data_IF_110803848456
#
_entry.id   IF_110803848456
#
_cell.length_a   1.000
_cell.length_b   1.000
_cell.length_c   1.000
_cell.angle_alpha   90.00
_cell.angle_beta   90.00
_cell.angle_gamma   90.00
#
_symmetry.space_group_name_H-M   'P 1'
#
loop_
_entity.id
_entity.type
_entity.pdbx_description
1 polymer ?
#
# COMPACT_ATOMS: atom_id res chain seq x y z
N UNK A 1 -11.36 27.17 1.95
CA UNK A 1 -11.06 25.66 2.10
C UNK A 1 -10.70 25.36 3.55
N UNK A 2 -10.72 24.38 3.71
CA UNK A 2 -9.82 23.81 5.13
C UNK A 2 -8.53 23.51 4.44
N UNK A 3 -7.52 23.55 5.27
CA UNK A 3 -6.14 23.16 5.06
C UNK A 3 -6.20 21.66 5.25
N UNK A 4 -5.52 21.11 4.47
CA UNK A 4 -4.93 19.87 3.99
C UNK A 4 -4.14 19.28 5.16
N UNK A 5 -4.54 18.08 5.72
CA UNK A 5 -3.57 17.58 6.75
C UNK A 5 -2.90 17.29 6.53
N UNK A 6 -1.49 17.26 7.31
CA UNK A 6 -0.65 16.53 6.86
C UNK A 6 -0.49 14.97 7.30
N UNK A 7 0.23 14.14 6.44
CA UNK A 7 0.47 12.95 6.91
C UNK A 7 1.89 13.24 8.07
N UNK A 8 1.11 12.23 9.00
CA UNK A 8 2.77 12.23 9.90
C UNK A 8 3.25 10.86 10.54
N UNK A 9 4.70 11.36 10.33
CA UNK A 9 5.75 9.85 10.91
C UNK A 9 5.22 9.89 12.34
N UNK A 10 5.90 8.38 12.80
CA UNK A 10 6.45 8.08 14.49
C UNK A 10 6.84 8.91 15.10
N UNK A 11 7.67 9.73 14.24
CA UNK A 11 7.98 10.87 15.02
C UNK A 11 6.95 12.02 15.52
N UNK A 12 6.10 12.17 14.78
CA UNK A 12 5.17 13.50 14.71
C UNK A 12 5.49 14.27 13.23
N UNK A 13 7.00 13.79 12.51
CA UNK A 13 6.84 15.05 11.70
C UNK A 13 6.36 14.72 10.73
N UNK A 14 5.84 16.16 9.60
CA UNK A 14 5.25 15.46 8.05
C UNK A 14 6.14 14.69 7.42
N UNK A 15 5.36 14.04 6.66
CA UNK A 15 5.89 12.86 5.28
C UNK A 15 6.19 13.37 4.39
N UNK A 16 7.54 13.63 3.75
CA UNK A 16 8.45 14.05 2.83
C UNK A 16 8.41 12.94 1.30
N UNK A 17 8.06 13.50 0.46
CA UNK A 17 8.35 12.93 -0.93
C UNK A 17 9.91 12.34 -1.23
N UNK A 18 10.74 12.65 -0.69
CA UNK A 18 12.11 12.51 -1.29
C UNK A 18 12.94 11.32 0.03
N UNK A 19 11.88 11.22 1.12
CA UNK A 19 12.07 10.33 2.59
C UNK A 19 11.85 9.05 1.91
N UNK A 20 12.31 7.86 2.62
CA UNK A 20 11.71 6.69 2.44
C UNK A 20 10.99 6.62 4.17
N UNK A 21 10.23 5.45 4.04
CA UNK A 21 9.26 5.32 5.08
C UNK A 21 9.35 3.70 4.98
N UNK A 22 9.15 2.89 6.40
CA UNK A 22 8.51 2.00 6.66
C UNK A 22 7.27 1.79 6.90
N UNK A 23 6.11 0.75 6.30
CA UNK A 23 5.01 1.11 7.13
C UNK A 23 4.92 -0.07 7.80
N UNK A 24 4.56 0.27 9.20
CA UNK A 24 4.58 -0.56 10.41
C UNK A 24 3.32 -0.99 10.92
N UNK A 25 2.91 -1.57 11.53
CA UNK A 25 2.00 -2.06 12.32
C UNK A 25 1.81 -1.44 13.08
N UNK A 26 0.19 -1.34 13.70
CA UNK A 26 -0.01 -0.02 15.28
C UNK A 26 -0.12 -1.03 16.08
N UNK A 27 0.16 -2.09 15.49
CA UNK A 27 0.23 -3.58 16.68
C UNK A 27 1.25 -4.10 16.92
N UNK A 28 1.68 -4.40 17.84
CA UNK A 28 2.88 -5.14 18.58
C UNK A 28 2.90 -6.70 18.54
N UNK A 29 4.07 -7.28 18.46
CA UNK A 29 4.20 -8.48 18.72
C UNK A 29 3.42 -9.76 17.03
N UNK A 30 2.52 -10.84 18.04
CA UNK A 30 2.03 -11.73 16.94
C UNK A 30 1.17 -10.87 15.92
N UNK A 31 0.46 -9.67 16.32
CA UNK A 31 -0.16 -8.48 15.36
C UNK A 31 0.49 -7.87 14.60
N UNK A 32 1.77 -7.73 14.93
CA UNK A 32 2.82 -6.71 14.25
C UNK A 32 3.28 -7.06 12.79
N UNK A 33 4.48 -6.71 12.55
CA UNK A 33 4.89 -7.39 11.05
C UNK A 33 4.59 -6.01 9.91
N UNK A 34 5.80 -5.50 9.27
CA UNK A 34 5.97 -4.75 8.77
C UNK A 34 5.70 -4.87 7.43
N UNK A 35 5.03 -4.06 6.31
CA UNK A 35 5.35 -4.42 4.85
C UNK A 35 6.77 -4.42 4.24
N UNK A 36 6.28 -5.57 3.35
CA UNK A 36 7.95 -5.96 2.39
C UNK A 36 7.43 -6.55 1.05
N UNK A 37 8.46 -5.75 0.29
CA UNK A 37 8.34 -6.52 -0.98
C UNK A 37 8.70 -7.98 -0.91
N UNK A 38 7.94 -9.05 -1.39
CA UNK A 38 7.83 -10.58 -1.50
C UNK A 38 7.79 -10.96 -2.98
N UNK A 39 7.60 -12.59 -3.21
CA UNK A 39 7.94 -13.23 -4.29
C UNK A 39 5.98 -13.83 -4.00
N UNK A 40 5.28 -13.47 -5.00
CA UNK A 40 4.14 -14.33 -5.25
C UNK A 40 4.28 -15.80 -5.60
N UNK A 41 3.29 -16.49 -4.77
CA UNK A 41 3.37 -17.99 -4.84
C UNK A 41 2.49 -17.97 -6.47
N UNK A 42 3.24 -18.81 -7.39
CA UNK A 42 2.68 -18.97 -8.50
C UNK A 42 2.54 -17.81 -9.51
N UNK A 43 3.29 -16.72 -9.10
CA UNK A 43 3.58 -15.33 -10.07
C UNK A 43 4.60 -16.04 -11.41
N UNK A 44 4.16 -16.00 -12.57
CA UNK A 44 5.40 -15.96 -13.96
C UNK A 44 6.04 -14.42 -13.68
N UNK A 45 5.54 -13.78 -12.81
CA UNK A 45 6.63 -12.31 -12.82
C UNK A 45 7.98 -12.64 -12.96
N UNK A 46 8.64 -11.93 -13.61
CA UNK A 46 10.26 -12.02 -13.81
C UNK A 46 10.80 -11.29 -12.62
N UNK A 47 9.84 -11.00 -11.99
CA UNK A 47 10.44 -10.38 -10.13
C UNK A 47 9.89 -10.47 -9.18
N UNK A 48 10.12 -10.04 -7.74
CA UNK A 48 9.33 -9.54 -7.11
C UNK A 48 7.93 -8.86 -6.93
N UNK A 49 6.65 -9.32 -6.94
CA UNK A 49 5.84 -8.61 -7.50
C UNK A 49 4.38 -8.63 -6.86
N UNK A 50 4.95 -9.16 -5.28
CA UNK A 50 3.71 -9.22 -3.82
C UNK A 50 4.34 -8.05 -2.84
N UNK A 51 2.85 -7.46 -2.85
CA UNK A 51 3.04 -6.57 -1.43
C UNK A 51 2.39 -7.57 -0.35
N UNK A 52 3.27 -7.93 0.51
CA UNK A 52 2.68 -8.25 1.62
C UNK A 52 3.37 -7.60 3.15
N UNK A 53 2.97 -8.32 4.12
CA UNK A 53 3.27 -8.04 5.38
C UNK A 53 4.21 -9.22 6.15
N UNK A 54 4.95 -8.95 7.17
CA UNK A 54 5.65 -9.54 8.26
C UNK A 54 4.32 -10.45 9.38
N UNK A 55 4.45 -12.05 9.42
CA UNK A 55 3.25 -12.42 10.23
C UNK A 55 3.80 -11.95 11.64
N UNK A 56 4.55 -11.12 12.39
CA UNK A 56 5.61 -10.93 13.24
C UNK A 56 6.44 -9.55 13.33
N UNK A 57 6.08 -8.78 13.77
CA UNK A 57 7.53 -7.82 14.64
C UNK A 57 8.85 -8.05 15.07
N UNK A 58 9.05 -9.15 15.42
CA UNK A 58 9.95 -9.68 15.65
C UNK A 58 11.37 -10.33 14.21
N UNK A 59 12.42 -9.34 14.51
CA UNK A 59 13.43 -10.19 13.67
C UNK A 59 13.66 -9.49 12.05
N UNK A 60 12.49 -8.99 11.61
CA UNK A 60 12.18 -8.53 10.12
C UNK A 60 11.85 -7.36 10.23
N UNK A 61 12.56 -6.41 9.10
CA UNK A 61 12.16 -5.44 8.78
C UNK A 61 11.74 -4.61 7.70
N UNK A 62 10.55 -3.91 7.69
CA UNK A 62 9.67 -3.98 6.25
C UNK A 62 10.72 -3.17 5.14
N UNK A 63 10.61 -3.57 3.78
CA UNK A 63 10.96 -2.48 2.51
C UNK A 63 10.59 -1.22 2.67
N UNK A 64 11.38 -0.72 2.45
CA UNK A 64 11.15 0.90 2.51
C UNK A 64 10.27 1.07 1.29
N UNK A 65 9.47 2.13 1.69
CA UNK A 65 8.80 2.66 0.69
C UNK A 65 8.93 4.10 0.72
N UNK A 66 8.34 4.94 -0.86
CA UNK A 66 8.48 6.76 -1.11
C UNK A 66 6.75 6.60 -1.37
N UNK A 67 6.03 7.89 -0.69
CA UNK A 67 5.00 8.41 -1.66
C UNK A 67 4.95 9.16 -2.08
N UNK A 68 4.57 8.87 -3.32
CA UNK A 68 4.36 10.14 -4.81
C UNK A 68 3.22 10.75 -5.30
N UNK A 69 2.93 11.97 -4.25
CA UNK A 69 1.84 12.53 -4.70
C UNK A 69 1.52 13.01 -6.12
N UNK A 70 0.72 13.09 -6.31
CA UNK A 70 0.23 14.02 -7.81
C UNK A 70 0.91 15.36 -7.82
N UNK A 71 1.02 16.52 -6.36
CA UNK A 71 1.37 17.62 -6.70
C UNK A 71 1.71 17.87 -5.20
N UNK A 72 2.60 18.49 -4.89
CA UNK A 72 3.12 19.09 -3.65
C UNK A 72 3.40 18.09 -2.58
N UNK A 73 3.03 18.38 -1.49
CA UNK A 73 3.39 17.31 0.00
C UNK A 73 2.49 15.88 0.18
N UNK A 74 2.77 15.52 1.06
CA UNK A 74 1.66 14.08 1.61
C UNK A 74 0.70 14.41 2.37
N UNK A 75 -0.56 14.72 1.80
CA UNK A 75 -1.62 14.82 2.67
C UNK A 75 -2.74 13.80 2.87
N UNK A 76 -3.54 14.25 3.58
CA UNK A 76 -4.43 13.04 3.80
C UNK A 76 -5.54 13.21 2.93
N UNK A 77 -6.16 12.12 2.37
CA UNK A 77 -7.22 12.05 1.38
C UNK A 77 -6.58 12.38 -0.04
N UNK A 78 -5.03 12.58 -0.23
CA UNK A 78 -4.84 13.06 -1.58
C UNK A 78 -4.72 11.67 -2.35
N UNK A 79 -4.71 11.75 -3.73
CA UNK A 79 -3.94 10.53 -4.51
C UNK A 79 -2.87 10.86 -4.71
N UNK A 80 -1.94 9.80 -4.66
CA UNK A 80 -0.75 9.32 -4.34
C UNK A 80 -0.18 8.05 -5.21
N UNK A 81 1.09 7.81 -5.51
CA UNK A 81 1.48 6.49 -6.21
C UNK A 81 2.11 5.96 -5.22
N UNK A 82 2.40 4.54 -4.70
CA UNK A 82 3.69 4.05 -3.72
C UNK A 82 4.39 3.44 -4.28
N UNK A 83 5.55 3.51 -4.20
CA UNK A 83 6.77 2.67 -4.40
C UNK A 83 8.11 2.33 -3.73
N UNK A 84 8.26 0.87 -3.42
CA UNK A 84 9.55 0.16 -2.91
C UNK A 84 11.06 1.13 -3.40
N UNK A 85 11.31 1.85 -2.51
CA UNK A 85 12.10 2.70 -2.39
C UNK A 85 13.60 2.10 -2.26
N UNK A 86 13.66 1.28 -2.97
CA UNK A 86 15.08 -0.05 -3.14
C UNK A 86 15.73 -0.15 -4.33
N UNK A 87 17.37 0.35 -4.57
CA UNK A 87 18.01 -0.49 -5.65
C UNK A 87 17.53 -1.89 -6.77
N UNK A 88 17.15 -1.58 -7.95
CA UNK A 88 16.71 -3.35 -8.79
C UNK A 88 17.65 -3.24 -10.04
N UNK A 89 17.59 -4.62 -10.46
CA UNK A 89 18.43 -4.19 -11.68
C UNK A 89 16.99 -3.45 -13.09
N UNK A 90 17.57 -3.06 -14.05
CA UNK A 90 16.64 -2.42 -14.79
C UNK A 90 15.13 -3.03 -15.43
N UNK A 91 15.07 -4.05 -15.41
CA UNK A 91 14.25 -4.62 -15.94
C UNK A 91 12.93 -5.14 -14.82
N UNK A 92 13.39 -4.76 -13.59
CA UNK A 92 12.71 -4.85 -12.36
C UNK A 92 12.20 -3.98 -11.28
N UNK A 93 12.89 -2.52 -12.62
CA UNK A 93 12.26 -0.81 -12.08
C UNK A 93 10.41 -1.06 -11.95
N UNK A 94 9.78 -1.23 -12.62
CA UNK A 94 8.13 -1.50 -12.37
C UNK A 94 7.68 -2.22 -11.53
N UNK A 95 8.36 -3.88 -11.20
CA UNK A 95 8.43 -4.14 -9.90
C UNK A 95 9.11 -3.79 -8.68
N UNK A 96 9.19 -2.14 -8.49
CA UNK A 96 8.86 -1.67 -6.96
C UNK A 96 7.86 -0.60 -7.06
N UNK A 97 7.19 -0.50 -8.10
CA UNK A 97 5.58 0.72 -8.00
C UNK A 97 4.59 -0.57 -7.94
N UNK A 98 3.85 0.20 -6.81
CA UNK A 98 2.59 -0.59 -6.35
C UNK A 98 1.19 -0.79 -7.08
N UNK A 99 0.72 -1.69 -7.86
CA UNK A 99 -0.41 -1.42 -8.12
C UNK A 99 -1.73 -2.48 -7.41
N UNK A 100 -3.07 -2.56 -7.90
CA UNK A 100 -4.30 -3.42 -7.46
C UNK A 100 -4.05 -4.13 -8.63
N UNK A 101 -4.02 -5.96 -8.60
CA UNK A 101 -3.84 -6.75 -9.43
C UNK A 101 -5.53 -7.03 -9.67
N UNK A 102 -5.38 -7.85 -10.59
CA UNK A 102 -6.89 -8.56 -11.30
C UNK A 102 -7.54 -9.02 -10.18
N UNK A 103 -9.03 -9.07 -10.36
CA UNK A 103 -9.70 -9.77 -9.50
C UNK A 103 -9.00 -11.32 -9.27
N UNK A 104 -8.69 -12.19 -8.51
CA UNK A 104 -8.62 -13.62 -7.84
C UNK A 104 -9.79 -13.96 -7.32
N UNK A 105 -10.20 -15.23 -8.10
CA UNK A 105 -11.50 -15.67 -8.11
C UNK A 105 -11.18 -16.69 -6.39
N UNK A 106 -9.96 -17.06 -6.43
CA UNK A 106 -10.16 -17.77 -4.85
C UNK A 106 -10.42 -17.10 -3.51
N UNK A 107 -9.26 -15.87 -3.70
CA UNK A 107 -9.68 -15.23 -2.84
C UNK A 107 -10.99 -14.01 -2.91
N UNK A 108 -11.49 -14.05 -3.67
CA UNK A 108 -12.74 -13.18 -4.05
C UNK A 108 -12.39 -11.59 -3.97
N UNK A 109 -10.82 -11.28 -3.78
CA UNK A 109 -10.20 -10.02 -3.56
C UNK A 109 -9.21 -9.81 -4.83
N UNK A 110 -8.82 -8.56 -4.82
CA UNK A 110 -7.97 -7.91 -5.80
C UNK A 110 -6.42 -7.72 -4.80
N UNK A 111 -5.54 -8.61 -5.59
CA UNK A 111 -3.98 -8.61 -4.46
C UNK A 111 -3.54 -7.15 -4.64
N UNK A 112 -2.52 -7.02 -3.91
CA UNK A 112 -1.95 -5.27 -4.17
C UNK A 112 -0.39 -6.16 -4.32
N UNK A 113 -0.27 -5.84 -5.55
CA UNK A 113 1.04 -5.93 -6.54
C UNK A 113 2.00 -4.86 -6.58
N UNK A 114 3.21 -5.34 -7.28
CA UNK A 114 4.13 -4.05 -8.08
C UNK A 114 3.74 -4.59 -9.35
N UNK A 115 4.51 -3.74 -10.57
CA UNK A 115 4.78 -3.34 -12.19
C UNK A 115 3.48 -3.02 -12.14
N UNK A 116 3.62 -1.55 -11.44
CA UNK A 116 2.45 -0.54 -11.96
C UNK A 116 3.53 0.69 -12.50
N UNK A 117 2.71 2.20 -12.95
CA UNK A 117 3.10 3.32 -13.31
C UNK A 117 3.21 4.28 -12.28
N UNK A 118 3.53 5.46 -12.65
CA UNK A 118 3.47 6.55 -11.63
C UNK A 118 2.91 7.75 -12.40
N UNK A 119 1.69 8.24 -12.20
CA UNK A 119 1.87 9.25 -12.68
C UNK A 119 0.84 9.16 -14.32
N UNK A 120 0.61 8.18 -14.88
CA UNK A 120 -0.20 8.22 -15.52
C UNK A 120 -1.60 7.69 -15.51
N UNK A 121 -2.52 7.26 -16.61
CA UNK A 121 -4.36 7.23 -16.30
C UNK A 121 -4.22 5.37 -16.22
N UNK A 122 -3.06 4.62 -16.31
CA UNK A 122 -3.17 3.25 -15.72
C UNK A 122 -3.05 3.27 -14.36
N UNK A 123 -1.95 4.22 -14.02
CA UNK A 123 -1.21 4.18 -12.36
C UNK A 123 -2.22 4.13 -11.61
N UNK A 124 -2.37 2.81 -10.64
CA UNK A 124 -3.01 2.70 -9.68
C UNK A 124 -2.50 3.51 -8.09
N UNK A 125 -3.54 4.34 -7.88
CA UNK A 125 -3.58 5.76 -6.77
C UNK A 125 -3.96 4.80 -5.63
N UNK A 126 -3.36 5.69 -4.69
CA UNK A 126 -3.69 5.44 -3.43
C UNK A 126 -4.43 6.79 -2.45
N UNK A 127 -4.99 6.78 -1.63
CA UNK A 127 -5.20 7.58 -0.38
C UNK A 127 -4.63 6.99 0.97
N UNK A 128 -3.99 8.02 1.35
CA UNK A 128 -3.68 8.08 3.37
C UNK A 128 -4.72 8.58 3.97
N UNK A 129 -5.87 7.54 5.02
CA UNK A 129 -6.64 8.06 5.75
C UNK A 129 -6.41 8.18 7.02
N UNK A 130 -7.07 9.06 7.99
CA UNK A 130 -7.00 8.83 9.35
C UNK A 130 -7.71 7.57 9.89
N UNK A 131 -7.02 6.49 10.50
CA UNK A 131 -7.50 5.26 10.87
C UNK A 131 -8.68 5.61 11.86
N UNK A 132 -9.69 4.84 12.08
CA UNK A 132 -10.65 5.38 13.14
C UNK A 132 -10.17 4.66 14.75
N UNK A 133 -8.84 4.38 14.92
CA UNK A 133 -8.37 3.89 15.77
C UNK A 133 -6.91 4.60 15.96
N UNK A 134 -6.01 4.01 15.51
CA UNK A 134 -4.95 4.47 16.04
C UNK A 134 -3.63 4.42 14.34
N UNK A 135 -3.49 5.41 13.82
CA UNK A 135 -2.30 5.64 12.74
C UNK A 135 -3.46 5.88 11.76
N UNK A 136 -3.13 5.33 10.44
CA UNK A 136 -4.03 5.18 9.18
C UNK A 136 -4.09 3.98 8.95
N UNK A 137 -5.19 4.40 7.88
CA UNK A 137 -5.24 3.55 6.67
C UNK A 137 -4.99 3.76 5.29
N UNK A 138 -4.84 2.76 4.30
CA UNK A 138 -4.57 2.84 3.41
C UNK A 138 -5.72 2.83 1.95
N UNK A 139 -6.25 3.26 1.41
CA UNK A 139 -7.12 3.49 0.25
C UNK A 139 -6.98 3.16 -1.16
N UNK A 140 -7.02 1.92 -2.05
CA UNK A 140 -6.82 2.18 -3.01
C UNK A 140 -8.08 3.01 -3.91
N UNK A 141 -7.75 3.65 -4.76
CA UNK A 141 -8.93 4.35 -5.20
C UNK A 141 -8.42 4.78 -7.31
N UNK A 142 -9.38 4.16 -7.86
CA UNK A 142 -9.20 4.04 -8.89
C UNK A 142 -9.74 5.25 -9.71
N UNK A 143 -9.26 5.68 -10.50
CA UNK A 143 -9.72 7.04 -11.16
C UNK A 143 -10.72 6.67 -12.36
N UNK A 144 -10.94 5.64 -12.53
CA UNK A 144 -11.74 5.03 -13.57
C UNK A 144 -12.74 4.27 -13.14
N UNK A 145 -14.32 4.48 -13.50
CA UNK A 145 -15.15 3.65 -12.82
C UNK A 145 -14.91 2.36 -12.82
N UNK A 146 -14.15 1.46 -12.05
CA UNK A 146 -13.82 -0.10 -11.87
C UNK A 146 -15.29 -1.27 -11.86
N UNK A 147 -15.05 -1.65 -12.98
CA UNK A 147 -15.72 -2.58 -13.46
C UNK A 147 -15.90 -4.09 -12.60
N UNK A 148 -14.84 -4.59 -12.13
CA UNK A 148 -14.26 -5.36 -11.94
C UNK A 148 -13.76 -5.85 -10.38
N UNK A 149 -14.44 -4.43 -9.84
CA UNK A 149 -13.37 -4.47 -8.06
C UNK A 149 -14.58 -4.41 -7.13
N UNK A 150 -15.05 -5.99 -6.77
CA UNK A 150 -15.98 -5.75 -5.89
C UNK A 150 -16.62 -4.64 -4.48
N UNK A 151 -15.04 -4.46 -4.16
CA UNK A 151 -15.07 -3.65 -3.12
C UNK A 151 -15.20 -1.90 -3.51
N UNK A 152 -14.66 -1.64 -4.80
CA UNK A 152 -14.87 -0.45 -4.88
C UNK A 152 -16.60 0.58 -4.76
N UNK A 153 -16.35 0.80 -3.76
CA UNK A 153 -18.03 1.08 -3.29
C UNK A 153 -17.94 2.26 -2.73
N UNK A 154 -19.03 3.55 -2.95
CA UNK A 154 -19.61 4.55 -2.66
C UNK A 154 -18.75 6.10 -3.61
N UNK A 155 -19.18 7.17 -3.53
CA UNK A 155 -18.99 8.42 -4.56
C UNK A 155 -17.31 8.52 -5.10
N UNK A 156 -16.27 7.95 -4.66
CA UNK A 156 -14.93 8.01 -5.26
C UNK A 156 -14.81 6.12 -5.60
N UNK A 157 -14.94 5.57 -5.36
CA UNK A 157 -15.06 4.29 -5.74
C UNK A 157 -14.03 3.74 -4.73
N UNK A 158 -13.02 4.23 -3.89
CA UNK A 158 -11.71 4.13 -3.18
C UNK A 158 -12.28 2.67 -2.38
N UNK A 159 -11.93 1.67 -2.63
CA UNK A 159 -11.43 0.63 -1.65
C UNK A 159 -10.32 0.48 -0.26
N UNK A 160 -10.78 -0.23 0.85
CA UNK A 160 -9.74 -0.33 1.65
C UNK A 160 -9.04 -1.43 1.49
N UNK A 161 -7.53 -1.56 1.88
CA UNK A 161 -6.36 -2.01 1.90
C UNK A 161 -6.38 -2.60 3.52
N UNK A 162 -6.48 -3.54 3.11
CA UNK A 162 -6.40 -4.79 3.96
C UNK A 162 -5.37 -5.85 4.18
N UNK A 163 -5.73 -7.45 5.07
CA UNK A 163 -4.54 -8.44 4.76
C UNK A 163 -5.69 -9.76 4.50
N UNK A 164 -4.72 -10.50 3.63
CA UNK A 164 -5.75 -11.76 3.86
C UNK A 164 -4.34 -12.76 3.77
N UNK A 165 -4.76 -14.15 4.55
CA UNK A 165 -3.92 -15.49 4.47
C UNK A 165 -3.60 -15.94 2.81
N UNK A 166 -2.37 -15.68 2.06
CA UNK A 166 -2.00 -16.35 0.96
C UNK A 166 -0.69 -16.93 1.00
N UNK A 167 -0.95 -18.72 1.33
CA UNK A 167 0.26 -19.84 1.50
C UNK A 167 0.92 -19.53 2.81
N UNK A 168 0.10 -19.06 4.07
CA UNK A 168 0.84 -18.55 5.13
C UNK A 168 1.16 -17.52 5.22
N UNK A 169 1.15 -16.35 4.64
CA UNK A 169 1.54 -15.21 4.94
C UNK A 169 0.29 -14.04 4.62
N UNK A 170 0.78 -13.26 5.21
CA UNK A 170 0.15 -11.69 4.80
C UNK A 170 0.26 -10.92 3.89
N UNK A 171 -0.95 -11.46 3.19
CA UNK A 171 -0.72 -10.49 1.64
C UNK A 171 -1.47 -9.66 1.68
N UNK A 172 -1.45 -8.35 1.42
CA UNK A 172 -1.90 -7.05 1.48
C UNK A 172 -3.17 -7.35 0.19
N UNK A 173 -4.26 -6.62 0.49
CA UNK A 173 -5.48 -7.06 -0.71
C UNK A 173 -6.50 -5.93 -0.50
N UNK A 174 -7.27 -5.50 -1.53
CA UNK A 174 -8.68 -4.68 -1.24
C UNK A 174 -9.57 -5.52 0.04
N UNK A 175 -10.55 -5.24 0.54
CA UNK A 175 -10.78 -5.20 1.60
C UNK A 175 -12.34 -4.54 1.80
N UNK A 176 -13.54 -5.19 2.30
CA UNK A 176 -14.43 -4.88 2.61
C UNK A 176 -14.20 -4.04 3.70
N UNK A 177 -14.20 -4.52 4.81
CA UNK A 177 -13.88 -4.32 6.42
C UNK A 177 -12.29 -4.66 7.03
N UNK A 178 -12.34 -4.19 8.08
CA UNK A 178 -10.73 -4.04 8.94
C UNK A 178 -10.26 -4.05 8.01
N UNK A 179 -9.98 -3.11 7.58
CA UNK A 179 -8.90 -2.14 6.92
C UNK A 179 -7.77 -2.24 7.89
N UNK A 180 -6.46 -2.58 7.29
CA UNK A 180 -4.78 -2.70 8.10
C UNK A 180 -4.45 -1.01 8.61
N UNK A 181 -4.55 -0.79 9.83
CA UNK A 181 -3.87 0.11 10.40
C UNK A 181 -2.45 0.11 10.27
N UNK A 182 -2.07 1.24 10.08
CA UNK A 182 -0.54 1.85 9.50
C UNK A 182 0.33 2.42 10.46
N UNK A 183 1.17 2.77 10.73
CA UNK A 183 2.44 3.92 11.00
C UNK A 183 2.97 4.11 9.78
N UNK A 184 4.26 5.39 9.73
CA UNK A 184 5.21 5.54 9.01
C UNK A 184 6.33 5.86 9.84
N UNK A 185 7.08 4.69 9.92
CA UNK A 185 8.57 5.15 10.57
C UNK A 185 9.62 5.53 9.10
N UNK A 186 10.18 6.79 9.40
CA UNK A 186 11.42 7.30 8.67
C UNK A 186 12.44 6.47 8.55
N UNK A 187 13.01 5.77 7.32
CA UNK A 187 14.23 5.10 7.35
C UNK A 187 15.30 6.11 7.51
#
# INVERSE_FOLDING_TARGET
SPKPNPVLDTNGNELNPNSSYRIISTFWGALGGDVYLGKSPRSSAPCLDGVFRYNSDVGTVGTPVRFIPLSGGIFEDQLMNLQFNIATVKLCVSYTIWKAGNLNAYYRAMLLETGGSIGQVDSSYFKIVKASTFGYNLLYCPITRPVLCPFCRGDDFCAKVGVINQDGRRRLALVNENPLGVYFKKV
#
